data_IF_642636118436
#
_entry.id   IF_642636118436
#
_cell.length_a   1.000
_cell.length_b   1.000
_cell.length_c   1.000
_cell.angle_alpha   90.00
_cell.angle_beta   90.00
_cell.angle_gamma   90.00
#
_symmetry.space_group_name_H-M   'P 1'
#
loop_
_entity.id
_entity.type
_entity.pdbx_description
1 polymer ?
#
# COMPACT_ATOMS: atom_id res chain seq x y z
N UNK A 1 13.96 -4.88 5.33
CA UNK A 1 14.66 -5.48 5.10
C UNK A 1 15.00 -6.99 5.04
N UNK A 2 15.23 -7.22 6.64
CA UNK A 2 15.32 -8.73 6.94
C UNK A 2 14.57 -9.45 6.60
N UNK A 3 13.23 -9.07 6.69
CA UNK A 3 11.98 -10.24 5.72
C UNK A 3 12.27 -10.89 4.52
N UNK A 4 12.64 -9.54 3.35
CA UNK A 4 13.54 -9.93 2.15
C UNK A 4 13.81 -10.89 2.00
N UNK A 5 15.37 -10.89 2.91
CA UNK A 5 16.13 -11.21 2.96
C UNK A 5 16.22 -12.70 3.23
N UNK A 6 15.10 -12.73 4.56
CA UNK A 6 15.20 -14.13 4.94
C UNK A 6 14.20 -15.39 4.57
N UNK A 7 13.03 -14.56 4.25
CA UNK A 7 11.88 -15.30 3.81
C UNK A 7 11.94 -15.34 2.11
N UNK A 8 12.22 -14.01 1.14
CA UNK A 8 12.62 -14.36 -0.24
C UNK A 8 14.16 -14.08 -0.89
N UNK A 9 14.65 -14.10 0.16
CA UNK A 9 15.84 -14.81 0.41
C UNK A 9 16.98 -14.07 -0.76
N UNK A 10 16.32 -12.75 -0.84
CA UNK A 10 16.77 -11.54 -1.44
C UNK A 10 18.70 -11.10 -0.94
N UNK A 11 19.23 -11.21 -1.87
CA UNK A 11 20.70 -10.37 -1.36
C UNK A 11 20.73 -9.21 -0.88
N UNK A 12 21.32 -8.94 0.33
CA UNK A 12 21.22 -7.30 0.84
C UNK A 12 22.32 -5.88 0.21
N UNK A 13 23.31 -6.61 -0.46
CA UNK A 13 24.80 -5.82 -0.17
C UNK A 13 24.36 -5.13 -2.05
N UNK A 14 24.32 -4.29 -1.85
CA UNK A 14 24.52 -3.50 -3.11
C UNK A 14 22.91 -3.17 -4.31
N UNK A 15 21.67 -3.97 -3.05
CA UNK A 15 20.38 -4.39 -3.99
C UNK A 15 19.58 -3.82 -3.53
N UNK A 16 19.75 -2.22 -3.00
CA UNK A 16 18.44 -1.92 -2.44
C UNK A 16 16.92 -1.41 -3.13
N UNK A 17 17.13 -0.97 -4.40
CA UNK A 17 16.23 -1.05 -5.28
C UNK A 17 15.64 -2.31 -5.23
N UNK A 18 15.51 -3.39 -5.31
CA UNK A 18 14.90 -4.92 -5.27
C UNK A 18 14.17 -4.90 -3.90
N UNK A 19 15.04 -4.74 -2.78
CA UNK A 19 14.76 -4.75 -1.65
C UNK A 19 13.56 -4.09 -1.36
N UNK A 20 13.40 -2.72 -1.82
CA UNK A 20 12.53 -1.58 -1.82
C UNK A 20 11.46 -1.77 -2.34
N UNK A 21 11.58 -2.46 -3.53
CA UNK A 21 10.82 -2.84 -4.36
C UNK A 21 9.47 -4.32 -3.65
N UNK A 22 10.30 -4.74 -3.56
CA UNK A 22 10.19 -6.36 -2.84
C UNK A 22 8.82 -5.77 -1.48
N UNK A 23 9.47 -4.62 -0.71
CA UNK A 23 9.10 -4.33 0.31
C UNK A 23 8.03 -3.47 -0.19
N UNK A 24 7.57 -2.53 -1.03
CA UNK A 24 6.47 -1.76 -1.36
C UNK A 24 5.47 -2.91 -1.80
N UNK A 25 5.70 -3.72 -2.39
CA UNK A 25 4.69 -4.55 -3.01
C UNK A 25 4.47 -5.75 -2.31
N UNK A 26 5.22 -6.19 -0.84
CA UNK A 26 4.76 -7.31 -0.36
C UNK A 26 4.80 -7.03 1.33
N UNK A 27 5.41 -6.58 1.57
CA UNK A 27 5.64 -6.48 2.77
C UNK A 27 4.38 -5.13 3.68
N UNK A 28 3.40 -5.31 3.85
CA UNK A 28 2.42 -4.74 4.46
C UNK A 28 2.85 -3.46 5.82
N UNK A 29 3.40 -2.01 5.88
CA UNK A 29 4.03 -1.56 6.99
C UNK A 29 3.37 -0.37 7.16
N UNK A 30 3.24 0.60 7.95
CA UNK A 30 2.97 1.94 8.14
C UNK A 30 3.31 2.77 9.40
N UNK A 31 4.28 3.56 8.89
CA UNK A 31 4.76 4.38 9.57
C UNK A 31 4.07 5.21 10.72
N UNK A 32 4.26 5.61 11.93
CA UNK A 32 3.59 6.96 12.57
C UNK A 32 4.32 7.81 13.24
N UNK A 33 4.21 9.20 13.00
CA UNK A 33 5.08 10.15 13.55
C UNK A 33 4.51 10.99 13.81
N UNK A 34 3.50 11.06 15.14
CA UNK A 34 1.92 11.95 15.21
C UNK A 34 2.64 13.90 16.13
N UNK A 35 3.76 13.34 16.74
CA UNK A 35 4.33 14.95 17.38
C UNK A 35 5.61 15.07 16.45
N UNK A 36 6.01 15.28 15.00
CA UNK A 36 7.44 14.93 14.30
C UNK A 36 7.48 16.68 14.43
N UNK A 37 8.04 17.11 15.06
CA UNK A 37 8.97 18.35 15.14
C UNK A 37 10.46 18.57 15.14
N UNK A 38 11.37 17.80 14.79
CA UNK A 38 12.56 17.84 14.46
C UNK A 38 12.81 17.73 13.01
N UNK A 39 13.94 17.95 12.00
CA UNK A 39 14.94 17.86 11.17
C UNK A 39 14.96 16.52 11.10
N UNK A 40 15.24 15.84 11.98
CA UNK A 40 15.90 14.02 12.54
C UNK A 40 14.08 13.28 11.74
N UNK A 41 13.18 13.45 12.83
CA UNK A 41 12.23 13.15 11.97
C UNK A 41 11.89 13.18 10.78
N UNK A 42 12.23 14.07 10.23
CA UNK A 42 11.77 14.11 8.37
C UNK A 42 12.92 13.13 7.98
N UNK A 43 13.74 12.89 8.39
CA UNK A 43 14.94 12.10 7.83
C UNK A 43 15.07 10.68 8.10
N UNK A 44 14.09 10.41 9.00
CA UNK A 44 13.97 9.10 9.32
C UNK A 44 13.07 8.63 8.46
N UNK A 45 11.50 9.51 8.42
CA UNK A 45 10.80 8.93 7.65
C UNK A 45 10.83 8.95 6.11
N UNK A 46 11.82 9.98 5.67
CA UNK A 46 12.17 9.81 4.11
C UNK A 46 12.90 8.87 4.10
N UNK A 47 13.69 8.10 4.98
CA UNK A 47 14.03 6.61 4.91
C UNK A 47 13.49 5.62 4.66
N UNK A 48 12.45 5.87 5.47
CA UNK A 48 11.76 4.77 5.26
C UNK A 48 10.45 4.73 4.20
N UNK A 49 10.71 5.81 3.60
CA UNK A 49 9.81 6.30 2.46
C UNK A 49 10.61 5.56 1.31
N UNK A 50 12.06 5.69 1.05
CA UNK A 50 13.00 5.14 0.35
C UNK A 50 12.83 3.68 0.10
N UNK A 51 12.57 2.90 1.01
CA UNK A 51 12.08 1.50 1.72
C UNK A 51 10.52 1.30 0.86
N UNK A 52 10.26 2.30 0.89
CA UNK A 52 8.92 1.51 -0.09
C UNK A 52 7.82 1.52 1.24
N UNK A 53 8.16 2.09 2.36
CA UNK A 53 7.59 2.22 3.88
C UNK A 53 6.68 3.56 3.89
N UNK A 54 5.13 3.42 3.95
CA UNK A 54 4.74 4.56 4.12
C UNK A 54 4.28 4.68 5.59
N UNK A 55 4.08 6.48 5.34
CA UNK A 55 4.33 7.01 6.98
C UNK A 55 3.49 8.02 7.45
N UNK A 56 2.61 8.02 8.64
CA UNK A 56 1.16 8.83 8.66
C UNK A 56 2.37 10.14 9.40
N UNK A 57 1.98 11.63 9.15
CA UNK A 57 2.54 12.44 10.07
C UNK A 57 1.31 13.16 11.30
N UNK A 58 1.70 13.53 12.29
CA UNK A 58 0.58 14.61 12.71
C UNK A 58 0.35 15.77 12.36
N UNK A 59 -0.67 16.96 12.44
CA UNK A 59 -0.87 18.05 11.75
C UNK A 59 0.38 19.06 11.91
N UNK A 60 0.83 19.20 13.02
CA UNK A 60 2.31 20.35 13.47
C UNK A 60 3.15 19.24 12.17
N UNK A 61 3.12 18.53 11.55
CA UNK A 61 4.18 18.23 10.50
C UNK A 61 3.73 18.97 9.32
N UNK A 62 3.03 19.05 8.81
CA UNK A 62 2.18 19.87 7.59
C UNK A 62 3.52 21.22 7.42
N UNK A 63 4.02 21.64 8.31
CA UNK A 63 4.95 22.45 8.27
C UNK A 63 6.54 22.19 7.33
N UNK A 64 6.75 20.55 6.97
CA UNK A 64 8.05 20.50 6.56
C UNK A 64 7.57 20.76 4.90
N UNK A 65 6.53 21.24 4.89
CA UNK A 65 6.21 21.41 2.86
C UNK A 65 6.43 20.16 1.81
N UNK A 66 6.54 19.26 2.05
CA UNK A 66 6.79 17.47 0.92
C UNK A 66 5.80 16.80 1.81
N UNK A 67 4.99 16.60 0.99
CA UNK A 67 4.43 15.32 1.33
C UNK A 67 4.19 14.33 -0.42
N UNK A 68 4.07 13.54 0.24
CA UNK A 68 4.30 12.32 -1.07
C UNK A 68 2.95 11.46 -1.34
N UNK A 69 1.98 12.29 -1.99
CA UNK A 69 0.55 11.96 -2.25
C UNK A 69 0.22 11.18 -3.28
N UNK A 70 -0.78 10.53 -3.40
CA UNK A 70 -0.81 10.31 -4.58
C UNK A 70 -2.42 10.75 -5.30
N UNK A 71 -2.97 10.63 -6.06
CA UNK A 71 -4.17 11.07 -6.51
C UNK A 71 -5.09 10.48 -6.96
N UNK A 72 -5.28 8.96 -6.13
CA UNK A 72 -6.08 7.82 -5.97
C UNK A 72 -6.27 7.49 -8.17
N UNK A 73 -7.30 7.04 -8.35
CA UNK A 73 -7.35 6.89 -10.02
C UNK A 73 -6.82 7.20 -10.68
N UNK A 74 -6.45 8.68 -10.91
CA UNK A 74 -5.93 9.42 -11.48
C UNK A 74 -4.14 9.09 -11.94
N UNK A 75 -4.11 8.57 -10.82
CA UNK A 75 -2.42 8.22 -11.13
C UNK A 75 -2.11 6.83 -11.54
N UNK A 76 -1.20 6.71 -12.49
CA UNK A 76 -1.11 5.37 -13.32
C UNK A 76 -0.23 4.47 -11.91
N UNK A 77 -1.34 3.22 -12.10
CA UNK A 77 -1.00 1.68 -11.19
C UNK A 77 -0.50 0.97 -11.90
N UNK A 78 0.35 0.59 -13.26
CA UNK A 78 0.83 0.23 -13.83
C UNK A 78 2.53 -0.54 -13.12
N UNK A 79 2.07 -2.26 -13.03
CA UNK A 79 2.95 -2.47 -12.44
C UNK A 79 3.28 -3.71 -13.68
N UNK A 80 5.26 -4.04 -13.09
CA UNK A 80 5.03 -5.47 -13.92
C UNK A 80 4.69 -6.64 -13.33
N UNK A 81 4.06 -7.54 -14.06
CA UNK A 81 4.11 -8.60 -13.46
C UNK A 81 5.11 -9.51 -13.73
N UNK A 82 6.30 -9.51 -12.84
CA UNK A 82 7.64 -10.31 -13.14
C UNK A 82 7.79 -11.54 -13.49
N UNK A 83 7.05 -12.48 -13.55
CA UNK A 83 6.88 -13.62 -13.30
C UNK A 83 6.16 -13.92 -14.95
N UNK A 84 5.00 -13.05 -15.34
CA UNK A 84 5.09 -13.06 -16.86
C UNK A 84 5.50 -12.20 -17.91
N UNK A 85 6.14 -10.85 -17.21
CA UNK A 85 7.05 -10.29 -18.01
C UNK A 85 6.25 -9.18 -18.79
N UNK A 86 4.76 -8.93 -17.75
CA UNK A 86 4.16 -8.40 -19.07
C UNK A 86 3.45 -6.90 -17.30
N UNK A 87 3.36 -5.90 -18.36
CA UNK A 87 3.07 -4.46 -17.45
C UNK A 87 1.20 -4.64 -17.48
N UNK A 88 0.57 -4.32 -16.20
CA UNK A 88 -0.62 -4.79 -15.53
C UNK A 88 -1.00 -3.58 -15.06
N UNK A 89 -1.93 -2.68 -15.50
CA UNK A 89 -2.66 -1.84 -14.89
C UNK A 89 -3.44 -2.25 -13.68
N UNK A 90 -3.38 -2.07 -12.38
CA UNK A 90 -3.86 -2.69 -11.16
C UNK A 90 -5.06 -1.90 -10.94
N UNK A 91 -5.26 -0.68 -11.17
CA UNK A 91 -5.80 0.37 -10.52
C UNK A 91 -6.41 0.60 -9.29
N UNK A 92 -5.11 -0.11 -8.51
CA UNK A 92 -5.13 -0.40 -6.77
C UNK A 92 -4.28 0.90 -6.44
N UNK A 93 -4.41 1.86 -5.61
CA UNK A 93 -3.78 2.70 -4.78
C UNK A 93 -3.21 2.15 -3.67
N UNK A 94 -2.20 0.80 -3.94
CA UNK A 94 -1.50 0.26 -2.55
C UNK A 94 -0.10 0.53 -2.47
N UNK A 95 0.59 1.05 -1.39
CA UNK A 95 -0.14 2.29 -0.70
C UNK A 95 -0.55 3.22 -1.13
N UNK A 96 -1.31 3.70 -1.07
CA UNK A 96 -1.83 5.20 -1.53
C UNK A 96 -0.73 6.23 -1.51
N UNK A 97 -0.50 6.42 0.00
CA UNK A 97 0.86 7.85 0.31
C UNK A 97 1.75 6.98 0.04
N UNK A 98 2.55 7.43 -0.05
CA UNK A 98 4.08 7.25 0.99
C UNK A 98 4.39 8.22 2.20
N UNK A 99 3.82 9.64 2.13
CA UNK A 99 4.09 10.37 2.81
C UNK A 99 2.78 11.44 3.26
N UNK A 100 1.61 11.40 4.36
CA UNK A 100 0.83 11.87 4.25
C UNK A 100 0.44 12.27 6.19
N UNK A 101 -0.62 13.61 6.12
CA UNK A 101 -0.56 14.23 7.00
C UNK A 101 -2.33 14.07 7.34
N UNK A 102 -2.41 13.45 8.66
CA UNK A 102 -4.44 13.70 9.55
C UNK A 102 -3.97 14.70 10.41
N UNK A 103 -5.35 14.68 10.69
CA UNK A 103 -5.72 16.22 12.04
C UNK A 103 -5.72 15.43 12.98
N UNK A 104 -6.19 14.22 13.08
CA UNK A 104 -6.96 13.26 14.18
C UNK A 104 -6.41 11.51 14.95
N UNK A 105 -6.25 10.92 15.79
CA UNK A 105 -5.85 9.90 15.81
C UNK A 105 -6.74 8.74 15.82
N UNK A 106 -7.63 9.11 15.68
CA UNK A 106 -9.10 8.66 14.67
C UNK A 106 -8.32 8.10 13.70
N UNK A 107 -8.48 9.52 12.45
CA UNK A 107 -8.05 9.39 10.99
C UNK A 107 -6.91 9.20 10.77
N UNK A 108 -5.60 8.70 12.16
CA UNK A 108 -4.95 8.18 11.45
C UNK A 108 -4.56 6.79 12.00
N UNK A 109 -5.66 6.49 12.47
CA UNK A 109 -5.85 4.78 13.18
C UNK A 109 -5.89 3.93 11.84
N UNK A 110 -7.49 4.34 11.25
CA UNK A 110 -7.61 4.33 9.70
C UNK A 110 -6.94 4.83 8.66
N UNK A 111 -5.91 5.75 8.44
CA UNK A 111 -5.10 5.64 7.68
C UNK A 111 -3.96 4.79 7.88
N UNK A 112 -3.29 4.25 8.23
CA UNK A 112 -2.65 3.44 8.88
C UNK A 112 -2.83 2.12 8.27
N UNK A 113 -4.33 1.70 9.05
CA UNK A 113 -4.48 0.31 8.32
C UNK A 113 -4.71 0.69 6.90
N UNK A 114 -5.30 0.85 5.99
CA UNK A 114 -5.34 1.43 4.81
C UNK A 114 -3.96 1.43 3.78
N UNK A 115 -3.09 1.95 4.43
CA UNK A 115 -1.91 1.99 4.24
C UNK A 115 -1.01 0.89 4.51
N UNK A 116 -1.39 -0.16 4.77
CA UNK A 116 -0.72 -1.59 5.02
C UNK A 116 -1.47 -2.49 4.08
N UNK A 117 -2.16 -2.55 3.19
CA UNK A 117 -2.70 -2.79 1.97
C UNK A 117 -1.49 -2.72 0.86
N UNK A 118 -1.39 -3.95 0.31
CA UNK A 118 -0.41 -4.29 -0.40
C UNK A 118 -0.72 -5.55 -1.67
N UNK A 119 -0.45 -5.15 -3.00
CA UNK A 119 -0.98 -5.21 -3.98
C UNK A 119 -0.23 -6.73 -4.30
N UNK A 120 0.18 -7.68 -3.54
CA UNK A 120 1.00 -8.92 -3.28
C UNK A 120 -0.29 -9.42 -2.49
N UNK A 121 -1.26 -9.63 -1.56
CA UNK A 121 -1.54 -9.51 -0.66
C UNK A 121 -2.25 -10.60 -0.98
N UNK A 122 -2.28 -12.21 -0.25
CA UNK A 122 -2.87 -13.43 -0.57
C UNK A 122 -4.74 -12.93 -0.43
N UNK A 123 -5.52 -13.62 -0.59
CA UNK A 123 -7.10 -13.73 -0.60
C UNK A 123 -7.32 -13.14 1.26
N UNK A 124 -6.83 -14.56 1.91
CA UNK A 124 -6.75 -14.06 3.30
C UNK A 124 -6.72 -13.56 4.17
N UNK A 125 -4.85 -12.61 3.39
CA UNK A 125 -4.13 -11.30 4.03
C UNK A 125 -4.98 -10.35 3.80
N UNK A 126 -5.58 -10.25 2.79
CA UNK A 126 -6.40 -9.14 2.26
C UNK A 126 -7.95 -9.08 2.94
N UNK A 127 -8.30 -10.44 2.73
CA UNK A 127 -9.77 -10.65 4.53
C UNK A 127 -9.22 -9.70 5.33
N UNK A 128 -8.12 -9.78 5.63
CA UNK A 128 -8.15 -9.56 7.60
C UNK A 128 -7.74 -8.01 7.35
N UNK A 129 -6.87 -7.43 6.65
CA UNK A 129 -6.78 -6.34 6.05
C UNK A 129 -7.87 -5.20 6.25
N UNK A 130 -8.23 -5.94 5.20
CA UNK A 130 -9.73 -4.88 4.44
C UNK A 130 -11.18 -4.96 6.24
N UNK A 131 -11.30 -5.99 7.04
CA UNK A 131 -11.63 -6.06 7.64
C UNK A 131 -11.12 -5.36 8.86
N UNK A 132 -9.78 -5.18 9.11
CA UNK A 132 -9.17 -3.65 9.89
C UNK A 132 -9.93 -2.22 9.45
N UNK A 133 -10.01 -2.39 8.43
CA UNK A 133 -9.81 -1.16 7.63
C UNK A 133 -11.67 -0.75 7.88
N UNK A 134 -12.13 -1.96 7.45
CA UNK A 134 -13.67 -1.51 7.08
C UNK A 134 -14.08 -1.64 8.96
N UNK A 135 -13.82 -1.77 9.38
CA UNK A 135 -14.16 -1.61 11.02
C UNK A 135 -13.89 -0.44 11.78
N UNK A 136 -12.49 -0.08 11.81
CA UNK A 136 -12.26 1.13 11.90
C UNK A 136 -12.50 2.57 11.38
N UNK A 137 -12.78 2.13 10.28
CA UNK A 137 -13.66 3.53 9.44
C UNK A 137 -14.87 3.23 9.83
N UNK A 138 -16.08 2.06 10.02
CA UNK A 138 -17.17 2.38 10.44
C UNK A 138 -16.94 3.26 12.06
N UNK A 139 -16.08 2.48 12.86
CA UNK A 139 -16.05 2.62 14.40
C UNK A 139 -15.56 4.33 14.70
N UNK A 140 -14.85 5.16 13.85
CA UNK A 140 -14.45 6.42 13.54
C UNK A 140 -15.03 7.43 13.10
N UNK A 141 -15.83 7.52 11.42
CA UNK A 141 -16.36 7.76 10.78
C UNK A 141 -17.45 7.23 9.97
N UNK A 142 -18.22 5.92 11.15
CA UNK A 142 -19.65 6.21 10.75
C UNK A 142 -19.83 5.70 9.77
N UNK A 143 -19.36 5.29 8.94
CA UNK A 143 -19.43 4.80 7.09
C UNK A 143 -18.69 3.40 6.86
N UNK A 144 -18.99 2.85 5.45
CA UNK A 144 -18.36 2.44 5.15
C UNK A 144 -16.89 3.21 4.24
N UNK A 145 -15.64 3.19 3.49
CA UNK A 145 -14.97 3.61 3.37
C UNK A 145 -15.54 3.83 1.57
N UNK A 146 -15.36 5.46 1.39
CA UNK A 146 -15.75 5.24 0.03
C UNK A 146 -15.11 5.18 -1.77
N UNK A 147 -13.71 4.50 -0.99
CA UNK A 147 -13.12 3.87 -2.04
C UNK A 147 -12.40 3.23 -1.78
N UNK A 148 -13.13 1.25 -0.72
CA UNK A 148 -13.15 0.02 -0.60
C UNK A 148 -13.09 -0.55 -1.84
N UNK A 149 -13.92 -0.03 -2.64
CA UNK A 149 -13.70 -1.01 -4.24
C UNK A 149 -12.49 -1.08 -4.93
N UNK A 150 -11.53 -0.14 -4.87
CA UNK A 150 -10.18 0.63 -5.08
C UNK A 150 -9.19 -1.14 -4.38
N UNK A 151 -9.63 -1.69 -3.88
CA UNK A 151 -8.63 -2.23 -2.87
C UNK A 151 -9.10 -4.04 -2.82
N UNK A 152 -11.02 -3.78 -3.53
CA UNK A 152 -11.38 -5.26 -3.71
C UNK A 152 -11.30 -6.16 -5.04
N UNK A 153 -9.74 -6.41 -5.21
CA UNK A 153 -10.07 -7.07 -6.53
C UNK A 153 -10.94 -8.52 -6.70
N UNK A 154 -11.07 -8.98 -6.01
CA UNK A 154 -12.42 -10.56 -6.41
C UNK A 154 -12.80 -10.22 -5.06
N UNK A 155 -14.43 -11.47 -5.22
CA UNK A 155 -15.38 -11.64 -3.68
C UNK A 155 -14.64 -12.13 -3.21
N UNK A 156 -12.91 -12.74 -3.27
CA UNK A 156 -12.61 -13.77 -2.14
C UNK A 156 -12.13 -12.70 -1.21
N UNK A 157 -11.60 -11.80 -1.45
CA UNK A 157 -10.61 -10.74 -0.53
C UNK A 157 -11.89 -9.59 0.14
N UNK A 158 -13.35 -10.23 0.07
CA UNK A 158 -13.90 -9.34 0.91
C UNK A 158 -14.09 -10.23 2.37
N UNK A 159 -14.37 -9.51 3.50
CA UNK A 159 -14.22 -10.22 4.80
C UNK A 159 -15.47 -10.76 4.90
N UNK A 160 -15.90 -12.01 5.33
CA UNK A 160 -17.34 -12.68 5.63
C UNK A 160 -17.86 -12.23 6.29
N UNK A 161 -17.80 -11.48 7.47
CA UNK A 161 -18.93 -10.17 8.28
C UNK A 161 -19.26 -9.31 7.83
N UNK A 162 -18.82 -8.57 7.17
CA UNK A 162 -19.02 -7.68 5.92
C UNK A 162 -19.68 -8.04 4.49
N UNK A 163 -19.67 -9.16 4.33
CA UNK A 163 -20.20 -9.49 2.87
C UNK A 163 -20.77 -8.80 2.30
N UNK A 164 -22.35 -9.13 2.93
CA UNK A 164 -23.91 -8.30 2.05
C UNK A 164 -23.84 -7.56 2.12
N UNK A 165 -22.90 -6.14 3.16
CA UNK A 165 -22.82 -4.86 2.80
C UNK A 165 -22.11 -4.32 2.16
N UNK A 166 -20.75 -5.10 1.87
CA UNK A 166 -19.69 -4.63 0.55
C UNK A 166 -20.50 -5.44 -0.45
N UNK A 167 -20.73 -5.79 -0.62
CA UNK A 167 -20.93 -6.50 -1.66
C UNK A 167 -22.04 -5.56 -2.50
N UNK A 168 -23.46 -5.03 -1.76
CA UNK A 168 -24.23 -4.21 -2.20
C UNK A 168 -23.65 -2.88 -2.32
N UNK A 169 -23.10 -2.18 -1.79
CA UNK A 169 -21.89 -0.95 -2.03
C UNK A 169 -21.14 -1.22 -3.43
N UNK A 170 -20.74 -2.10 -3.93
CA UNK A 170 -19.85 -2.59 -5.31
C UNK A 170 -20.29 -2.49 -6.17
N UNK A 171 -21.79 -3.17 -5.99
CA UNK A 171 -22.85 -3.15 -7.43
C UNK A 171 -23.41 -2.22 -6.99
N UNK A 172 -23.29 -1.03 -6.49
CA UNK A 172 -24.23 -0.01 -6.55
C UNK A 172 -22.65 1.52 -7.18
N UNK A 173 -21.20 1.09 -6.92
CA UNK A 173 -20.47 1.51 -7.69
C UNK A 173 -20.10 1.31 -9.18
N UNK A 174 -20.64 0.13 -9.35
CA UNK A 174 -20.18 -0.39 -10.72
C UNK A 174 -19.07 -1.26 -10.60
N UNK A 175 -18.45 -1.94 -9.83
CA UNK A 175 -17.33 -1.89 -9.54
C UNK A 175 -16.92 -3.58 -10.09
N UNK A 176 -15.72 -3.69 -11.06
CA UNK A 176 -15.31 -4.93 -11.58
C UNK A 176 -14.13 -5.67 -11.08
N UNK A 177 -14.24 -7.16 -11.33
CA UNK A 177 -12.73 -7.90 -11.00
C UNK A 177 -11.66 -7.60 -11.21
N UNK A 178 -10.69 -7.34 -10.62
CA UNK A 178 -9.50 -6.92 -11.05
C UNK A 178 -7.82 -7.78 -10.96
N UNK A 179 -6.98 -7.90 -11.91
CA UNK A 179 -6.20 -8.96 -12.06
C UNK A 179 -5.40 -9.16 -10.87
N UNK A 180 -4.91 -10.23 -9.92
CA UNK A 180 -4.28 -11.20 -9.13
C UNK A 180 -2.95 -11.18 -9.55
N UNK A 181 -1.99 -10.15 -9.63
CA UNK A 181 -0.95 -10.37 -9.37
C UNK A 181 -0.07 -11.52 -9.02
N UNK A 182 0.96 -12.16 -9.74
CA UNK A 182 1.98 -13.15 -8.54
C UNK A 182 3.28 -12.62 -8.60
N UNK A 183 3.71 -11.52 -9.40
CA UNK A 183 5.09 -10.99 -8.71
C UNK A 183 5.22 -9.46 -8.80
N UNK A 184 4.38 -8.50 -8.45
CA UNK A 184 4.33 -7.37 -8.63
C UNK A 184 5.61 -6.62 -8.42
N UNK A 185 6.18 -5.87 -9.30
CA UNK A 185 7.28 -5.30 -9.51
C UNK A 185 6.96 -3.64 -10.16
N UNK A 186 7.59 -2.95 -9.66
CA UNK A 186 8.09 -1.10 -10.54
C UNK A 186 9.04 -1.70 -11.39
N UNK A 187 10.39 -2.66 -11.34
CA UNK A 187 11.10 -2.90 -12.00
C UNK A 187 10.81 -3.07 -13.44
N UNK A 188 11.41 -2.23 -14.15
CA UNK A 188 11.17 -2.64 -15.61
C UNK A 188 9.98 -1.84 -16.10
N UNK A 189 9.49 -0.92 -15.33
CA UNK A 189 8.15 -0.11 -15.59
C UNK A 189 8.43 1.28 -15.83
N UNK A 190 10.10 1.86 -15.09
CA UNK A 190 10.94 2.84 -15.60
C UNK A 190 12.41 2.47 -15.94
N UNK A 191 12.89 3.07 -16.45
CA UNK A 191 14.45 3.04 -16.52
C UNK A 191 15.13 2.86 -15.26
N UNK A 192 16.00 1.60 -15.28
CA UNK A 192 16.78 0.93 -14.42
C UNK A 192 18.09 -0.09 -14.69
N UNK A 193 19.18 0.00 -13.71
CA UNK A 193 19.95 -0.47 -14.02
C UNK A 193 20.18 -1.70 -13.43
N UNK A 194 19.05 -1.98 -12.69
CA UNK A 194 18.46 -3.84 -11.75
C UNK A 194 17.85 -4.20 -13.24
N UNK A 195 18.06 -5.40 -13.64
CA UNK A 195 17.92 -6.54 -14.71
C UNK A 195 15.89 -7.08 -14.03
N UNK A 196 15.08 -7.23 -14.69
CA UNK A 196 13.81 -7.41 -14.22
C UNK A 196 14.02 -9.27 -13.36
N UNK A 197 15.25 -10.15 -14.03
CA UNK A 197 15.45 -11.39 -13.63
C UNK A 197 15.76 -11.12 -12.14
N UNK A 198 16.24 -9.91 -11.51
CA UNK A 198 16.55 -10.16 -10.12
C UNK A 198 15.84 -9.85 -9.51
N UNK A 199 14.39 -9.99 -9.84
CA UNK A 199 13.28 -9.46 -8.83
C UNK A 199 12.43 -10.90 -8.98
N UNK A 200 12.73 -12.17 -9.95
CA UNK A 200 12.29 -13.39 -9.76
C UNK A 200 13.05 -14.45 -9.94
N UNK A 201 12.69 -14.71 -8.19
CA UNK A 201 13.14 -16.01 -7.18
C UNK A 201 12.44 -16.77 -6.94
#
# INVERSE_FOLDING_TARGET
MKVANIFATLPLRGNYEVIADYILNRVGACGLAWGAYSQKAVSIATGCNRLGIPVVLGPHSAKYRRLYLSRKEEDDWTVMDGREKKLVNTEEPSPEHLITVVESKERAMVTMAKLCIRKNDTAQGRQLKLTHYIALHKQYMGSLPDDLHLFVRKTTDIPIFFKKEVMAYLEKVGWKEKPVLTLPTLIGTYPSEVPLDAVVH
#
